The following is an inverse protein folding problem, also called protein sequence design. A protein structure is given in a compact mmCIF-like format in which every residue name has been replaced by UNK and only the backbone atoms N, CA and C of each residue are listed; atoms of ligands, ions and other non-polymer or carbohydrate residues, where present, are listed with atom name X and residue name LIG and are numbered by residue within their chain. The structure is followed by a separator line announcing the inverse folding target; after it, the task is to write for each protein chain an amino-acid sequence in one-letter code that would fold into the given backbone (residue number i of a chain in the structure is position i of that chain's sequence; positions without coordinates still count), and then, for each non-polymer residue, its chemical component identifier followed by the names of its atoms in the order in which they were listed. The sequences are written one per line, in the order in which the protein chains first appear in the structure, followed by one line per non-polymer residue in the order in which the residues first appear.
data_IF_121962043095
#
_entry.id   IF_121962043095
#
_cell.length_a   1.000
_cell.length_b   1.000
_cell.length_c   1.000
_cell.angle_alpha   90.00
_cell.angle_beta   90.00
_cell.angle_gamma   90.00
#
_symmetry.space_group_name_H-M   'P 1'
#
loop_
_entity.id
_entity.type
_entity.pdbx_description
1 polymer ?
#
# COMPACT_ATOMS: atom_id res chain seq x y z
N UNK A 1 -59.62 18.34 28.32
CA UNK A 1 -58.67 17.14 29.27
C UNK A 1 -57.37 16.18 27.77
N UNK A 2 -56.65 15.26 28.14
CA UNK A 2 -55.95 14.85 27.64
C UNK A 2 -56.76 13.12 27.58
N UNK A 3 -56.41 12.60 26.56
CA UNK A 3 -55.62 11.59 26.01
C UNK A 3 -56.15 10.43 25.56
N UNK A 4 -55.56 9.65 24.28
CA UNK A 4 -54.05 9.50 24.02
C UNK A 4 -53.94 8.87 22.59
N UNK A 5 -53.34 9.18 21.73
CA UNK A 5 -52.43 8.05 20.81
C UNK A 5 -53.38 7.69 19.20
N UNK A 6 -52.51 7.75 18.49
CA UNK A 6 -52.86 7.29 17.02
C UNK A 6 -52.52 5.84 16.36
N UNK A 7 -52.97 4.95 15.33
CA UNK A 7 -52.48 3.67 14.74
C UNK A 7 -51.20 3.33 14.29
N UNK A 8 -50.50 2.93 15.17
CA UNK A 8 -49.22 2.79 14.35
C UNK A 8 -49.46 1.38 13.64
N UNK A 9 -48.94 1.54 12.41
CA UNK A 9 -49.37 0.08 11.88
C UNK A 9 -48.14 -0.91 11.63
N UNK A 10 -48.53 -1.75 12.11
CA UNK A 10 -47.71 -3.28 12.23
C UNK A 10 -47.00 -3.49 10.63
N UNK A 11 -46.48 -4.50 10.50
CA UNK A 11 -45.87 -4.65 8.76
C UNK A 11 -45.08 -4.33 8.22
N UNK A 12 -43.75 -4.23 8.11
CA UNK A 12 -43.02 -5.56 7.63
C UNK A 12 -41.29 -5.31 7.85
N UNK A 13 -40.90 -6.47 8.48
CA UNK A 13 -40.01 -6.87 8.50
C UNK A 13 -38.94 -7.04 7.36
N UNK A 14 -38.03 -6.61 6.52
CA UNK A 14 -37.64 -7.01 5.44
C UNK A 14 -36.25 -7.27 6.29
N UNK A 15 -36.44 -8.44 6.75
CA UNK A 15 -34.88 -9.68 6.59
C UNK A 15 -34.38 -9.31 5.33
N UNK A 16 -33.81 -8.20 4.93
CA UNK A 16 -32.67 -8.71 3.92
C UNK A 16 -31.49 -9.18 4.48
N UNK A 17 -31.62 -10.64 3.52
CA UNK A 17 -30.39 -11.96 4.49
C UNK A 17 -29.05 -10.98 3.95
N UNK A 18 -28.42 -10.81 4.75
CA UNK A 18 -26.94 -10.65 4.98
C UNK A 18 -25.86 -11.48 4.58
N UNK A 19 -26.29 -11.94 3.30
CA UNK A 19 -25.52 -12.73 2.20
C UNK A 19 -23.93 -11.97 2.54
N UNK A 20 -22.94 -11.81 3.01
CA UNK A 20 -21.93 -11.59 2.63
C UNK A 20 -21.12 -12.91 1.88
N UNK A 21 -20.85 -12.28 0.74
CA UNK A 21 -19.97 -13.24 -0.32
C UNK A 21 -18.37 -13.88 0.96
N UNK A 22 -18.56 -15.24 0.07
CA UNK A 22 -17.41 -16.04 1.04
C UNK A 22 -16.56 -15.52 -0.05
N UNK A 23 -15.58 -15.75 0.61
CA UNK A 23 -14.21 -15.26 0.07
C UNK A 23 -13.96 -13.85 -0.86
N UNK A 24 -13.87 -12.76 -0.17
CA UNK A 24 -13.36 -11.90 -1.31
C UNK A 24 -11.57 -12.17 -0.96
N UNK A 25 -11.09 -13.11 -1.65
CA UNK A 25 -9.90 -13.71 -2.08
C UNK A 25 -9.38 -12.63 -2.86
N UNK A 26 -8.38 -12.05 -2.07
CA UNK A 26 -7.77 -10.94 -2.72
C UNK A 26 -6.91 -11.74 -4.01
N UNK A 27 -7.22 -12.31 -4.71
CA UNK A 27 -6.11 -12.42 -5.78
C UNK A 27 -5.04 -11.10 -6.17
N UNK A 28 -4.47 -11.26 -5.41
CA UNK A 28 -3.12 -10.12 -6.10
C UNK A 28 -2.62 -10.41 -7.37
N UNK A 29 -3.13 -8.94 -8.15
CA UNK A 29 -2.71 -8.85 -9.73
C UNK A 29 -0.75 -9.25 -9.48
N UNK A 30 -1.01 -9.48 -11.55
CA UNK A 30 0.30 -9.92 -11.56
C UNK A 30 1.20 -8.98 -11.48
N UNK A 31 0.29 -7.79 -11.50
CA UNK A 31 0.91 -6.22 -11.38
C UNK A 31 1.40 -6.21 -9.94
N UNK A 32 0.47 -6.65 -8.84
CA UNK A 32 0.34 -6.48 -7.64
C UNK A 32 1.50 -7.53 -6.81
N UNK A 33 1.81 -8.51 -7.54
CA UNK A 33 2.97 -9.31 -7.28
C UNK A 33 4.34 -9.13 -7.53
N UNK A 34 4.37 -8.16 -8.65
CA UNK A 34 5.78 -7.52 -9.29
C UNK A 34 5.93 -6.63 -8.51
N UNK A 35 4.91 -5.38 -7.95
CA UNK A 35 5.21 -4.65 -6.93
C UNK A 35 6.04 -5.11 -5.31
N UNK A 36 5.01 -5.85 -5.21
CA UNK A 36 6.07 -6.56 -3.89
C UNK A 36 7.31 -7.23 -4.12
N UNK A 37 7.42 -7.88 -5.03
CA UNK A 37 8.74 -8.80 -5.34
C UNK A 37 9.74 -7.53 -5.60
N UNK A 38 9.66 -5.82 -5.54
CA UNK A 38 10.41 -4.85 -5.97
C UNK A 38 10.52 -4.21 -4.12
N UNK A 39 9.29 -4.09 -3.59
CA UNK A 39 9.63 -3.78 -2.03
C UNK A 39 10.15 -4.69 -1.07
N UNK A 40 10.40 -6.00 -1.54
CA UNK A 40 11.51 -7.42 -0.97
C UNK A 40 12.43 -6.78 -1.16
N UNK A 41 13.42 -6.74 -2.33
CA UNK A 41 14.41 -6.53 -2.81
C UNK A 41 14.96 -5.00 -2.26
N UNK A 42 14.28 -4.12 -2.10
CA UNK A 42 14.42 -2.89 -1.60
C UNK A 42 14.73 -2.74 -0.18
N UNK A 43 13.87 -3.67 0.82
CA UNK A 43 13.91 -3.93 2.18
C UNK A 43 15.70 -4.74 2.36
N UNK A 44 15.64 -5.82 1.30
CA UNK A 44 17.05 -6.54 1.80
C UNK A 44 18.03 -5.58 1.49
N UNK A 45 18.23 -4.67 0.61
CA UNK A 45 19.42 -3.41 -0.35
C UNK A 45 19.00 -2.91 1.46
N UNK A 46 18.13 -2.15 1.59
CA UNK A 46 17.86 -1.56 3.20
C UNK A 46 18.60 -1.99 4.14
N UNK A 47 18.02 -3.10 4.79
CA UNK A 47 18.95 -3.93 5.80
C UNK A 47 20.43 -4.62 5.65
N UNK A 48 20.96 -4.40 4.19
CA UNK A 48 22.50 -4.47 3.94
C UNK A 48 23.32 -3.28 3.98
N UNK A 49 22.43 -2.07 3.78
CA UNK A 49 22.61 -0.88 4.08
C UNK A 49 22.62 -0.36 5.43
N UNK A 50 21.95 -0.44 6.37
CA UNK A 50 21.69 -0.60 7.66
C UNK A 50 23.26 -1.27 8.56
N UNK A 51 22.87 -2.06 7.94
CA UNK A 51 24.23 -3.50 8.90
C UNK A 51 25.71 -3.00 8.46
N UNK A 52 26.23 -2.53 7.62
CA UNK A 52 27.22 -1.84 6.55
C UNK A 52 27.80 -0.40 7.56
N UNK A 53 26.62 0.19 7.59
CA UNK A 53 27.19 1.82 7.09
C UNK A 53 25.91 2.63 8.35
N UNK A 54 25.29 1.60 9.21
CA UNK A 54 23.89 2.45 10.10
C UNK A 54 22.58 3.09 9.03
N UNK A 55 21.75 3.19 10.04
CA UNK A 55 19.95 3.26 9.87
C UNK A 55 20.28 4.71 9.08
N UNK A 56 20.89 5.90 9.77
CA UNK A 56 20.94 7.00 9.24
C UNK A 56 21.33 7.30 7.54
N UNK A 57 22.40 6.72 7.18
CA UNK A 57 22.62 6.48 5.91
C UNK A 57 21.94 6.12 4.94
N UNK A 58 21.10 4.77 5.43
CA UNK A 58 20.40 4.07 4.42
C UNK A 58 19.10 4.72 4.24
N UNK A 59 19.04 5.50 5.79
CA UNK A 59 17.83 6.64 5.07
C UNK A 59 17.85 7.34 4.43
N UNK A 60 19.00 8.08 4.79
CA UNK A 60 19.11 9.30 3.68
C UNK A 60 19.62 9.52 2.13
N UNK A 61 20.39 7.96 1.86
CA UNK A 61 20.82 7.44 0.75
C UNK A 61 19.22 7.26 -0.30
N UNK A 62 17.99 6.39 0.74
CA UNK A 62 16.79 6.45 0.09
C UNK A 62 15.47 7.14 -0.39
N UNK A 63 16.04 8.32 0.57
CA UNK A 63 15.37 9.71 -0.10
C UNK A 63 16.32 10.39 -0.97
N UNK A 64 17.24 10.16 -1.04
CA UNK A 64 18.02 11.03 -1.89
C UNK A 64 17.92 10.15 -3.51
N UNK A 65 17.87 8.88 -3.29
CA UNK A 65 17.26 8.08 -4.66
C UNK A 65 15.87 8.60 -5.10
N UNK A 66 15.12 8.42 -4.36
CA UNK A 66 13.37 8.75 -4.02
C UNK A 66 13.34 10.40 -4.55
N UNK A 67 14.27 11.13 -4.12
CA UNK A 67 14.14 12.90 -4.75
C UNK A 67 14.90 12.49 -6.31
N UNK A 68 15.77 11.79 -6.43
CA UNK A 68 16.22 11.46 -8.28
C UNK A 68 15.21 10.84 -8.89
N UNK A 69 14.11 10.05 -8.36
CA UNK A 69 13.15 10.03 -9.53
C UNK A 69 12.22 11.10 -9.61
N UNK A 70 11.83 11.98 -8.85
CA UNK A 70 11.18 13.00 -8.46
C UNK A 70 11.42 14.27 -9.25
N UNK A 71 12.78 14.26 -9.89
CA UNK A 71 13.35 15.43 -10.46
C UNK A 71 13.89 14.64 -11.23
N UNK A 72 13.16 13.91 -12.30
CA UNK A 72 13.42 12.81 -13.27
C UNK A 72 14.94 12.73 -14.03
N UNK A 73 15.98 12.39 -12.76
CA UNK A 73 17.12 12.44 -12.49
C UNK A 73 17.80 11.03 -13.39
N UNK A 74 18.96 10.90 -13.84
CA UNK A 74 19.60 9.81 -13.68
C UNK A 74 20.01 9.19 -12.83
N UNK A 75 19.66 7.87 -12.34
CA UNK A 75 19.85 7.47 -10.98
C UNK A 75 21.23 6.60 -11.69
N UNK A 76 21.96 6.11 -12.64
CA UNK A 76 23.20 5.94 -12.99
C UNK A 76 24.23 7.13 -13.51
N UNK A 77 25.08 7.76 -13.47
CA UNK A 77 26.14 8.02 -14.37
C UNK A 77 26.42 7.23 -15.50
N UNK A 78 26.38 7.47 -16.49
CA UNK A 78 26.93 6.42 -17.75
C UNK A 78 28.39 6.57 -17.73
N UNK A 79 29.02 5.03 -18.01
CA UNK A 79 30.60 4.90 -17.40
C UNK A 79 30.86 5.16 -18.44
N UNK A 80 32.11 6.42 -17.79
CA UNK A 80 33.10 6.97 -19.04
C UNK A 80 34.11 6.45 -19.37
N UNK A 81 33.38 5.67 -20.49
CA UNK A 81 34.54 4.44 -21.00
C UNK A 81 36.22 5.30 -21.49
N UNK A 82 36.88 5.61 -20.58
CA UNK A 82 38.38 6.55 -21.01
C UNK A 82 39.02 5.30 -22.01
N UNK A 83 39.20 5.19 -23.15
CA UNK A 83 40.09 4.20 -24.13
C UNK A 83 41.22 4.93 -23.80
#
# INVERSE_FOLDING_TARGET
MMSKSGTLRAGRASAGDGKVPPNAQIELSEEDRSKDAFFVQLADIAEAMIARHGKDFAMGTLVLTARFIAEDKPLTKPAVNHS
#
